data_IF_942806781048
#
_entry.id   IF_942806781048
#
_cell.length_a   1.000
_cell.length_b   1.000
_cell.length_c   1.000
_cell.angle_alpha   90.00
_cell.angle_beta   90.00
_cell.angle_gamma   90.00
#
_symmetry.space_group_name_H-M   'P 1'
#
loop_
_entity.id
_entity.type
_entity.pdbx_description
1 polymer ?
#
# COMPACT_ATOMS: atom_id res chain seq x y z
N UNK A 1 -38.53 -20.15 27.66
CA UNK A 1 -38.66 -19.23 26.40
C UNK A 1 -37.79 -18.11 26.34
N UNK A 2 -36.66 -18.60 25.57
CA UNK A 2 -35.09 -17.96 25.28
C UNK A 2 -35.44 -17.21 24.30
N UNK A 3 -35.57 -15.85 24.49
CA UNK A 3 -35.69 -14.45 22.73
C UNK A 3 -34.25 -14.34 22.76
N UNK A 4 -34.15 -14.87 21.12
CA UNK A 4 -32.53 -14.31 20.88
C UNK A 4 -32.74 -12.68 20.39
N UNK A 5 -31.92 -12.21 20.99
CA UNK A 5 -32.09 -10.51 20.83
C UNK A 5 -30.80 -10.10 20.77
N UNK A 6 -29.74 -10.79 19.70
CA UNK A 6 -29.16 -10.32 19.02
C UNK A 6 -29.43 -9.48 17.85
N UNK A 7 -29.86 -8.37 17.66
CA UNK A 7 -30.08 -7.25 16.66
C UNK A 7 -28.49 -7.12 16.28
N UNK A 8 -28.30 -7.76 15.24
CA UNK A 8 -26.82 -7.03 14.54
C UNK A 8 -27.72 -5.58 14.17
N UNK A 9 -26.75 -5.05 14.91
CA UNK A 9 -26.87 -3.03 14.60
C UNK A 9 -26.02 -2.95 13.23
N UNK A 10 -26.64 -3.11 11.64
CA UNK A 10 -25.80 -2.97 10.72
C UNK A 10 -25.61 -1.33 10.83
N UNK A 11 -24.67 -0.76 10.65
CA UNK A 11 -24.30 0.27 10.82
C UNK A 11 -24.49 0.47 9.03
N UNK A 12 -25.01 1.00 9.09
CA UNK A 12 -24.90 1.77 7.11
C UNK A 12 -23.46 2.26 6.85
N UNK A 13 -22.60 1.42 6.53
CA UNK A 13 -21.63 2.12 6.02
C UNK A 13 -21.42 3.29 4.67
N UNK A 14 -21.69 4.11 5.41
CA UNK A 14 -22.05 5.21 4.45
C UNK A 14 -20.71 5.95 3.50
N UNK A 15 -19.86 5.32 3.12
CA UNK A 15 -18.47 5.07 2.88
C UNK A 15 -18.34 4.32 1.98
N UNK A 16 -17.86 4.73 0.50
CA UNK A 16 -18.25 3.95 -0.75
C UNK A 16 -17.08 2.67 -0.23
N UNK A 17 -17.29 1.54 -0.76
CA UNK A 17 -16.61 0.03 -0.24
C UNK A 17 -15.57 -0.07 -1.05
N UNK A 18 -15.33 0.47 -2.17
CA UNK A 18 -14.37 0.25 -3.29
C UNK A 18 -13.29 1.06 -2.63
N UNK A 19 -13.46 2.45 -2.33
CA UNK A 19 -12.11 3.06 -1.10
C UNK A 19 -12.02 2.08 -0.46
N UNK A 20 -13.18 2.09 0.76
CA UNK A 20 -12.30 0.96 1.89
C UNK A 20 -11.46 -0.04 1.74
N UNK A 21 -12.23 -0.44 0.30
CA UNK A 21 -11.00 -2.24 0.02
C UNK A 21 -9.77 -1.78 -0.83
N UNK A 22 -9.65 -0.53 -1.17
CA UNK A 22 -8.24 -0.10 -1.61
C UNK A 22 -7.53 0.41 -0.06
N UNK A 23 -8.12 1.04 0.78
CA UNK A 23 -7.38 1.59 1.86
C UNK A 23 -7.12 0.18 2.47
N UNK A 24 -7.63 -0.65 2.71
CA UNK A 24 -7.13 -2.55 3.21
C UNK A 24 -6.08 -3.07 2.76
N UNK A 25 -6.35 -2.74 1.03
CA UNK A 25 -5.16 -3.38 0.56
C UNK A 25 -4.04 -2.58 0.28
N UNK A 26 -3.58 -1.62 0.69
CA UNK A 26 -3.02 -0.52 1.02
C UNK A 26 -2.20 -1.00 2.21
N UNK A 27 -2.94 -1.04 3.29
CA UNK A 27 -2.24 -1.84 4.93
C UNK A 27 -1.66 -2.95 4.83
N UNK A 28 -1.82 -4.01 3.79
CA UNK A 28 -1.70 -4.97 3.51
C UNK A 28 -0.31 -5.02 3.18
N UNK A 29 0.27 -4.22 2.09
CA UNK A 29 1.15 -4.13 1.06
C UNK A 29 2.06 -3.33 2.20
N UNK A 30 1.87 -2.76 3.22
CA UNK A 30 3.02 -2.42 4.40
C UNK A 30 3.28 -3.60 5.30
N UNK A 31 1.85 -4.31 5.28
CA UNK A 31 2.49 -5.26 6.07
C UNK A 31 3.04 -6.25 5.23
N UNK A 32 3.01 -6.50 4.35
CA UNK A 32 4.09 -7.50 3.84
C UNK A 32 5.36 -6.91 3.84
N UNK A 33 5.87 -5.69 3.40
CA UNK A 33 7.06 -4.86 3.33
C UNK A 33 7.66 -4.33 4.61
N UNK A 34 6.67 -5.20 5.82
CA UNK A 34 7.46 -4.91 7.12
C UNK A 34 7.16 -3.31 7.58
N UNK A 35 6.63 -2.42 7.13
CA UNK A 35 6.28 -1.03 7.37
C UNK A 35 4.84 -0.32 8.14
N UNK A 36 4.08 -1.76 8.60
CA UNK A 36 3.00 -1.41 9.25
C UNK A 36 3.20 -0.42 10.12
N UNK A 37 1.79 0.43 10.78
CA UNK A 37 1.91 1.70 11.67
C UNK A 37 2.52 2.51 11.24
N UNK A 38 2.50 3.45 11.65
CA UNK A 38 2.86 4.75 11.86
C UNK A 38 3.97 5.21 11.16
N UNK A 39 5.24 4.56 11.99
CA UNK A 39 6.63 4.67 11.64
C UNK A 39 7.25 4.20 10.39
N UNK A 40 6.42 3.25 9.89
CA UNK A 40 6.11 2.88 8.18
C UNK A 40 6.70 3.96 7.05
N UNK A 41 6.35 4.89 7.36
CA UNK A 41 6.70 5.53 6.40
C UNK A 41 7.95 6.83 6.19
N UNK A 42 8.50 6.14 7.56
CA UNK A 42 10.21 6.63 7.91
C UNK A 42 11.16 5.24 7.74
N UNK A 43 10.87 4.18 7.61
CA UNK A 43 11.79 2.72 7.49
C UNK A 43 12.58 2.63 6.17
N UNK A 44 13.47 2.88 6.36
CA UNK A 44 14.47 2.24 5.19
C UNK A 44 14.59 0.76 4.97
N UNK A 45 14.95 -0.15 4.05
CA UNK A 45 15.11 -1.34 4.31
C UNK A 45 16.23 -1.81 5.01
N UNK A 46 15.59 -2.78 5.72
CA UNK A 46 16.50 -3.12 6.96
C UNK A 46 16.00 -2.58 8.39
N UNK A 47 15.28 -2.08 8.12
CA UNK A 47 14.05 -1.48 9.53
C UNK A 47 14.65 -0.61 10.35
N UNK A 48 15.88 0.22 9.82
CA UNK A 48 16.15 1.85 10.78
C UNK A 48 15.21 2.53 10.21
N UNK A 49 15.07 3.92 10.86
CA UNK A 49 14.21 4.95 9.83
C UNK A 49 15.05 6.11 9.36
N UNK A 50 15.22 6.58 8.27
CA UNK A 50 15.95 7.30 7.46
C UNK A 50 16.02 8.74 8.55
N UNK A 51 14.90 9.13 8.69
CA UNK A 51 14.99 10.22 9.67
C UNK A 51 15.90 10.56 10.88
N UNK A 52 15.86 9.28 11.53
CA UNK A 52 16.79 9.41 12.78
C UNK A 52 18.16 8.62 12.90
N UNK A 53 18.13 7.59 11.80
CA UNK A 53 19.53 6.94 12.10
C UNK A 53 20.44 7.46 10.86
N UNK A 54 19.76 8.26 9.89
CA UNK A 54 20.91 8.83 8.38
C UNK A 54 20.55 9.88 8.39
N UNK A 55 20.27 10.85 9.30
CA UNK A 55 20.03 12.07 9.40
C UNK A 55 19.22 12.62 7.59
N UNK A 56 18.44 11.99 7.13
CA UNK A 56 17.48 12.15 5.94
C UNK A 56 16.11 12.88 6.68
N UNK A 57 14.84 13.33 5.75
CA UNK A 57 14.28 14.21 6.46
C UNK A 57 12.96 13.77 5.21
N UNK A 58 11.52 13.98 4.82
CA UNK A 58 10.63 13.63 4.02
C UNK A 58 10.60 14.47 2.87
N UNK A 59 11.77 15.29 2.53
CA UNK A 59 11.94 16.55 0.93
C UNK A 59 11.64 15.88 0.32
N UNK A 60 12.43 14.79 0.33
CA UNK A 60 12.77 13.52 -1.12
C UNK A 60 12.66 12.49 -0.46
N UNK A 61 12.35 11.31 -1.34
CA UNK A 61 13.40 10.06 -1.02
C UNK A 61 14.58 9.93 -0.34
N UNK A 62 14.78 9.04 0.56
CA UNK A 62 16.04 9.37 1.31
C UNK A 62 17.12 8.94 0.61
N UNK A 63 17.02 7.99 -0.56
CA UNK A 63 18.26 7.93 -1.20
C UNK A 63 19.72 7.08 -0.51
N UNK A 64 19.16 6.34 0.88
CA UNK A 64 20.18 5.88 1.49
C UNK A 64 20.08 4.34 1.31
N UNK A 65 21.83 4.11 0.84
CA UNK A 65 21.90 2.64 0.63
C UNK A 65 22.47 1.95 1.78
N UNK A 66 21.56 1.21 1.62
CA UNK A 66 22.03 0.29 2.77
C UNK A 66 22.57 -1.17 2.59
N UNK A 67 23.71 -1.62 2.99
CA UNK A 67 24.74 -1.76 2.24
C UNK A 67 24.72 -3.71 3.00
N UNK A 68 24.25 -3.72 4.35
CA UNK A 68 23.29 -4.98 4.78
C UNK A 68 22.56 -5.67 3.85
N UNK A 69 21.54 -5.02 3.02
CA UNK A 69 20.60 -5.93 2.45
C UNK A 69 20.87 -5.01 0.50
N UNK A 70 22.01 -4.61 0.42
CA UNK A 70 22.14 -4.61 -0.62
C UNK A 70 20.92 -3.44 -1.54
N UNK A 71 19.97 -2.61 -0.82
CA UNK A 71 19.24 -1.84 -1.48
C UNK A 71 19.33 -0.08 -1.00
N UNK A 72 18.22 0.85 -1.12
CA UNK A 72 17.96 2.04 -1.15
C UNK A 72 16.58 1.89 -1.23
N UNK A 73 15.78 1.01 -0.93
CA UNK A 73 14.17 1.01 -0.72
C UNK A 73 13.85 2.06 1.06
N UNK A 74 12.93 2.27 0.79
CA UNK A 74 12.62 3.09 1.75
C UNK A 74 10.58 3.63 2.06
N UNK A 75 10.35 4.23 3.02
CA UNK A 75 8.82 4.58 3.30
C UNK A 75 7.81 3.14 3.59
N UNK A 76 6.96 3.46 3.51
CA UNK A 76 5.74 2.85 4.25
C UNK A 76 5.39 1.79 2.70
N UNK A 77 6.18 1.84 1.53
CA UNK A 77 5.81 0.87 0.21
C UNK A 77 7.12 0.38 0.02
N UNK A 78 8.29 0.71 0.44
CA UNK A 78 9.43 0.36 -0.17
C UNK A 78 10.09 0.68 -1.50
N UNK A 79 9.67 1.98 -1.89
CA UNK A 79 9.84 2.59 -3.11
C UNK A 79 11.34 2.63 -3.25
N UNK A 80 11.76 2.38 -4.52
CA UNK A 80 13.33 2.38 -5.05
C UNK A 80 13.55 4.38 -5.46
N UNK A 81 14.51 4.44 -5.71
CA UNK A 81 14.78 6.01 -6.16
C UNK A 81 14.09 5.90 -7.72
N UNK A 82 14.58 5.14 -8.41
CA UNK A 82 14.25 5.53 -10.00
C UNK A 82 12.64 5.21 -10.32
N UNK A 83 12.25 4.53 -9.43
CA UNK A 83 10.55 4.57 -9.22
C UNK A 83 10.20 5.77 -8.40
N UNK A 84 10.46 6.29 -7.68
CA UNK A 84 9.83 7.60 -7.06
C UNK A 84 10.17 8.84 -8.03
N UNK A 85 10.90 8.72 -8.79
CA UNK A 85 11.56 9.23 -9.88
C UNK A 85 10.60 9.60 -10.98
N UNK A 86 10.45 8.25 -11.28
CA UNK A 86 9.51 8.23 -12.69
C UNK A 86 8.04 8.41 -11.65
N UNK A 87 7.54 8.27 -10.74
CA UNK A 87 6.33 9.05 -10.38
C UNK A 87 6.28 10.50 -10.13
N UNK A 88 7.37 11.02 -9.90
CA UNK A 88 7.23 12.98 -9.74
C UNK A 88 7.19 13.10 -10.92
N UNK A 89 8.25 12.45 -11.72
CA UNK A 89 8.39 12.92 -13.48
C UNK A 89 6.92 13.28 -14.21
N UNK A 90 6.59 11.78 -13.73
CA UNK A 90 4.83 11.14 -15.20
C UNK A 90 4.07 11.56 -14.19
N UNK A 91 3.53 11.91 -12.96
CA UNK A 91 2.19 12.04 -11.85
C UNK A 91 2.10 13.43 -11.05
N UNK A 92 3.59 13.74 -11.01
CA UNK A 92 3.66 14.54 -9.57
C UNK A 92 2.74 15.77 -9.70
N UNK A 93 2.47 16.21 -10.99
CA UNK A 93 1.53 17.43 -11.04
C UNK A 93 0.34 17.00 -11.25
N UNK A 94 -0.06 15.63 -11.54
CA UNK A 94 -1.33 15.62 -11.45
C UNK A 94 -1.95 14.78 -9.86
N UNK A 95 -1.27 14.40 -9.33
CA UNK A 95 -1.56 13.78 -8.08
C UNK A 95 -0.73 14.46 -7.29
N UNK A 96 -0.47 15.98 -7.26
CA UNK A 96 0.16 16.94 -6.21
C UNK A 96 1.13 15.99 -5.35
N UNK A 97 2.31 15.51 -5.91
CA UNK A 97 2.96 14.60 -5.20
C UNK A 97 4.36 15.48 -5.47
N UNK A 98 4.75 15.90 -4.32
CA UNK A 98 5.99 16.96 -4.05
C UNK A 98 7.25 16.47 -3.10
N UNK A 99 6.97 16.14 -2.48
CA UNK A 99 7.83 15.30 -1.52
C UNK A 99 7.70 13.59 -1.23
N UNK A 100 8.60 13.30 -0.07
CA UNK A 100 8.73 12.26 0.21
C UNK A 100 7.33 11.60 1.23
N UNK A 101 7.04 13.00 2.11
CA UNK A 101 6.04 13.03 2.85
C UNK A 101 4.59 11.29 3.19
N UNK A 102 4.00 10.75 4.16
CA UNK A 102 3.13 10.04 4.72
C UNK A 102 2.71 9.63 3.13
N UNK A 103 1.48 11.03 3.09
CA UNK A 103 0.65 11.23 2.60
C UNK A 103 0.83 11.48 0.84
N UNK A 104 1.85 11.61 0.56
CA UNK A 104 2.56 11.48 -1.11
C UNK A 104 3.29 9.98 -1.26
N UNK A 105 3.36 9.44 0.00
CA UNK A 105 3.68 7.63 -0.08
C UNK A 105 2.66 7.55 -0.19
N UNK A 106 1.52 7.48 0.15
CA UNK A 106 0.11 6.41 -0.12
C UNK A 106 0.05 7.10 -1.17
N UNK A 107 -0.24 8.27 -2.12
CA UNK A 107 -0.73 8.59 -3.57
C UNK A 107 0.77 8.15 -4.56
N UNK A 108 1.83 7.91 -3.91
CA UNK A 108 2.77 7.05 -4.73
C UNK A 108 2.40 5.76 -4.77
N UNK A 109 2.00 4.88 -3.74
CA UNK A 109 1.44 3.57 -3.77
C UNK A 109 0.06 3.37 -5.10
N UNK A 110 -0.71 4.34 -4.73
CA UNK A 110 -2.00 4.34 -5.95
C UNK A 110 -1.21 3.99 -7.29
N UNK A 111 -0.24 5.42 -7.34
CA UNK A 111 0.06 5.51 -8.84
C UNK A 111 0.48 3.74 -9.19
N UNK A 112 1.32 3.14 -8.51
CA UNK A 112 1.71 2.24 -9.17
C UNK A 112 0.73 1.03 -9.54
N UNK A 113 -0.43 1.40 -8.23
CA UNK A 113 -1.39 0.53 -8.19
C UNK A 113 -2.34 0.32 -10.16
N UNK A 114 -3.11 1.90 -9.54
CA UNK A 114 -3.45 2.49 -11.17
C UNK A 114 -2.49 2.29 -12.48
N UNK A 115 -1.00 3.11 -12.71
CA UNK A 115 -1.01 3.49 -13.92
C UNK A 115 -0.02 2.40 -13.88
N UNK A 116 1.21 2.05 -13.04
CA UNK A 116 2.03 0.93 -13.18
C UNK A 116 1.56 -0.90 -13.78
N UNK A 117 0.41 -1.15 -12.78
CA UNK A 117 -0.15 -2.42 -12.76
C UNK A 117 -1.47 -2.57 -13.24
N UNK A 118 -2.06 -1.60 -13.28
CA UNK A 118 -3.82 -1.62 -13.96
C UNK A 118 -4.74 -2.11 -12.86
N UNK A 119 -3.91 -2.51 -12.02
CA UNK A 119 -4.80 -3.24 -10.65
C UNK A 119 -6.20 -2.65 -9.71
N UNK A 120 -6.01 -0.95 -9.48
CA UNK A 120 -7.22 -0.31 -9.23
C UNK A 120 -8.42 -1.04 -9.36
N UNK A 121 -8.70 -0.92 -10.47
CA UNK A 121 -10.08 -1.61 -11.08
C UNK A 121 -10.50 -3.30 -10.14
N UNK A 122 -9.42 -4.23 -10.24
CA UNK A 122 -9.42 -5.37 -9.44
C UNK A 122 -9.72 -5.08 -7.87
N UNK A 123 -8.82 -3.70 -7.14
CA UNK A 123 -9.23 -3.95 -5.93
C UNK A 123 -10.64 -3.44 -5.69
N UNK A 124 -11.07 -2.35 -6.19
CA UNK A 124 -12.35 -2.06 -6.05
C UNK A 124 -13.33 -2.81 -6.62
N UNK A 125 -13.31 -3.63 -7.04
CA UNK A 125 -14.56 -4.63 -7.40
C UNK A 125 -14.50 -6.13 -6.42
N UNK A 126 -12.86 -5.98 -5.59
CA UNK A 126 -13.31 -7.24 -4.44
C UNK A 126 -12.41 -8.20 -4.87
N UNK A 127 -11.80 -8.25 -5.99
CA UNK A 127 -10.80 -9.37 -6.80
C UNK A 127 -9.11 -9.24 -6.32
N UNK A 128 -9.36 -9.16 -4.98
CA UNK A 128 -7.96 -8.78 -4.68
C UNK A 128 -7.46 -10.21 -4.52
N UNK A 129 -6.67 -11.60 -4.80
CA UNK A 129 -6.50 -12.15 -5.24
C UNK A 129 -5.98 -11.95 -6.78
N UNK A 130 -7.11 -11.97 -7.51
CA UNK A 130 -6.67 -11.16 -9.06
C UNK A 130 -5.62 -10.32 -8.94
N UNK A 131 -5.51 -9.00 -8.22
CA UNK A 131 -4.75 -7.82 -7.69
C UNK A 131 -3.67 -8.36 -7.80
N UNK A 132 -3.58 -8.97 -6.86
CA UNK A 132 -1.91 -9.60 -6.12
C UNK A 132 -1.30 -10.48 -7.30
N UNK A 133 -1.83 -11.57 -7.88
CA UNK A 133 -1.64 -12.62 -8.46
C UNK A 133 -2.07 -12.71 -9.32
N UNK A 134 -1.79 -12.82 -10.37
CA UNK A 134 -3.02 -13.38 -11.62
C UNK A 134 -2.19 -14.48 -12.08
N UNK A 135 -2.43 -15.80 -13.18
CA UNK A 135 -2.12 -16.89 -13.51
C UNK A 135 -1.98 -16.50 -15.36
N UNK A 136 -2.13 -15.34 -15.17
CA UNK A 136 -1.48 -14.77 -16.20
C UNK A 136 -0.49 -14.50 -16.72
N UNK A 137 0.41 -14.84 -18.02
CA UNK A 137 1.76 -14.90 -18.59
C UNK A 137 2.41 -12.87 -18.80
N UNK A 138 1.28 -12.39 -18.62
CA UNK A 138 2.08 -10.96 -18.50
C UNK A 138 2.57 -10.88 -17.27
N UNK A 139 3.89 -10.49 -17.42
CA UNK A 139 4.73 -10.01 -16.18
C UNK A 139 4.38 -8.30 -16.04
N UNK A 140 4.10 -7.14 -17.11
CA UNK A 140 3.91 -6.45 -16.67
C UNK A 140 2.50 -5.97 -15.63
N UNK A 141 1.53 -7.08 -15.78
CA UNK A 141 0.28 -7.05 -14.52
C UNK A 141 0.48 -7.38 -13.83
N UNK A 142 -0.34 -6.99 -12.61
CA UNK A 142 -0.65 -7.40 -10.88
C UNK A 142 0.63 -6.76 -10.13
N UNK A 143 0.61 -7.11 -8.86
CA UNK A 143 1.59 -6.21 -7.52
C UNK A 143 2.61 -7.09 -7.36
N UNK A 144 2.47 -8.35 -7.72
CA UNK A 144 3.72 -9.16 -6.46
C UNK A 144 4.86 -9.33 -7.94
N UNK A 145 4.86 -8.32 -9.48
CA UNK A 145 6.29 -7.20 -9.89
C UNK A 145 6.30 -6.45 -9.25
N UNK A 146 5.65 -5.81 -8.16
CA UNK A 146 6.08 -4.28 -7.97
C UNK A 146 6.58 -4.32 -6.71
N UNK A 147 6.07 -5.15 -5.85
CA UNK A 147 6.29 -5.61 -4.09
C UNK A 147 6.97 -6.58 -3.75
N UNK A 148 8.58 -7.22 -3.54
CA UNK A 148 8.75 -7.99 -3.50
C UNK A 148 8.63 -9.30 -2.15
N UNK A 149 7.53 -8.46 -1.06
CA UNK A 149 7.07 -8.84 -0.44
C UNK A 149 5.69 -9.65 -0.85
N UNK A 150 5.49 -9.41 -1.91
CA UNK A 150 4.32 -9.95 -1.97
C UNK A 150 4.07 -11.61 -2.14
N UNK A 151 2.27 -11.98 -2.12
CA UNK A 151 2.66 -13.58 -2.64
C UNK A 151 3.13 -13.47 -4.31
N UNK A 152 3.92 -14.47 -4.21
CA UNK A 152 3.80 -15.50 -5.42
C UNK A 152 5.09 -14.24 -6.09
N UNK A 153 5.28 -13.55 -5.02
CA UNK A 153 6.66 -12.35 -6.01
C UNK A 153 7.68 -12.84 -6.79
N UNK A 154 8.73 -13.31 -8.14
CA UNK A 154 9.63 -13.71 -8.61
C UNK A 154 10.83 -13.44 -8.16
N UNK A 155 10.84 -12.90 -7.65
CA UNK A 155 12.18 -11.78 -7.20
C UNK A 155 13.89 -12.84 -6.04
N UNK A 156 12.59 -14.16 -5.73
CA UNK A 156 13.29 -15.30 -4.65
C UNK A 156 13.81 -14.40 -3.94
N UNK A 157 12.92 -13.36 -3.19
CA UNK A 157 12.88 -12.70 -1.86
C UNK A 157 11.89 -13.24 -0.71
N UNK A 158 11.81 -13.16 0.25
CA UNK A 158 10.88 -13.85 1.11
C UNK A 158 9.78 -13.26 0.88
N UNK A 159 8.60 -13.49 0.57
CA UNK A 159 7.52 -13.17 0.45
C UNK A 159 6.50 -13.94 1.77
N UNK A 160 5.09 -12.94 1.76
CA UNK A 160 4.26 -13.39 2.59
C UNK A 160 3.34 -14.19 1.63
N UNK A 161 2.71 -15.47 2.47
CA UNK A 161 1.67 -16.13 1.88
C UNK A 161 0.25 -15.24 1.41
N UNK A 162 -0.01 -15.54 0.67
CA UNK A 162 -1.84 -15.11 -0.01
C UNK A 162 -3.25 -14.90 1.33
N UNK A 163 -2.79 -16.21 2.22
CA UNK A 163 -3.74 -16.20 2.88
C UNK A 163 -2.80 -15.27 4.12
N UNK A 164 -2.11 -14.98 4.45
CA UNK A 164 -1.48 -13.99 5.35
C UNK A 164 -1.84 -12.62 5.07
N UNK A 165 -1.34 -12.35 3.67
CA UNK A 165 -2.30 -11.05 3.02
C UNK A 165 -3.51 -10.74 3.34
N UNK A 166 -4.31 -11.89 2.92
CA UNK A 166 -5.68 -11.72 2.97
C UNK A 166 -6.27 -11.61 4.50
N UNK A 167 -5.50 -12.27 5.52
CA UNK A 167 -5.98 -12.08 6.78
C UNK A 167 -5.38 -10.47 7.02
N UNK A 168 -4.72 -9.88 6.79
CA UNK A 168 -4.13 -8.48 6.65
C UNK A 168 -5.05 -7.17 6.02
N UNK A 169 -5.29 -7.87 5.06
CA UNK A 169 -6.43 -6.99 4.31
C UNK A 169 -7.68 -7.29 4.82
N UNK A 170 -8.67 -8.28 5.55
CA UNK A 170 -9.84 -8.44 5.79
C UNK A 170 -9.76 -7.32 7.33
N UNK A 171 -8.70 -8.10 8.21
CA UNK A 171 -8.74 -6.93 9.54
C UNK A 171 -8.62 -5.76 9.58
N UNK A 172 -7.86 -5.13 8.01
CA UNK A 172 -7.78 -3.76 7.65
C UNK A 172 -9.35 -2.98 7.09
N UNK A 173 -9.81 -3.78 6.45
CA UNK A 173 -11.58 -3.96 5.74
C UNK A 173 -11.84 -3.59 7.34
N UNK A 174 -12.06 -4.37 8.12
CA UNK A 174 -13.03 -4.12 9.16
C UNK A 174 -12.51 -2.26 9.69
N UNK A 175 -11.35 -2.94 10.05
CA UNK A 175 -11.14 -0.99 10.75
C UNK A 175 -11.08 0.11 10.12
N UNK A 176 -11.13 0.25 8.30
CA UNK A 176 -11.85 1.02 7.95
C UNK A 176 -13.16 1.38 7.43
N UNK A 177 -13.97 0.49 7.78
CA UNK A 177 -15.32 0.70 8.29
C UNK A 177 -15.70 0.80 9.40
N UNK A 178 -15.08 0.97 10.64
CA UNK A 178 -15.17 1.71 11.83
C UNK A 178 -14.38 3.51 11.94
N UNK A 179 -14.06 3.33 10.80
CA UNK A 179 -12.96 4.96 10.77
C UNK A 179 -11.84 4.91 11.31
N UNK A 180 -11.08 3.74 11.75
CA UNK A 180 -9.58 3.82 12.12
C UNK A 180 -8.80 3.25 10.82
N UNK A 181 -8.04 4.31 10.51
CA UNK A 181 -7.16 3.76 9.41
C UNK A 181 -5.28 4.33 9.85
N UNK A 182 -4.70 3.09 8.88
CA UNK A 182 -3.64 3.07 9.15
C UNK A 182 -2.47 4.13 7.90
N UNK A 183 -3.49 4.93 7.16
CA UNK A 183 -3.19 5.63 5.78
C UNK A 183 -3.08 7.07 6.51
N UNK A 184 -2.35 8.17 5.57
CA UNK A 184 -2.06 9.46 5.89
C UNK A 184 -2.99 10.34 4.60
N UNK A 185 -3.68 9.66 4.29
CA UNK A 185 -4.36 10.58 2.85
C UNK A 185 -6.58 10.06 3.31
N UNK A 186 -6.82 10.92 2.90
CA UNK A 186 -8.35 10.66 2.98
C UNK A 186 -9.51 10.45 1.69
N UNK A 187 -10.28 9.94 2.08
CA UNK A 187 -10.98 9.42 1.18
C UNK A 187 -11.14 10.49 -0.68
N UNK A 188 -11.23 11.76 -0.32
CA UNK A 188 -11.20 12.68 -1.41
C UNK A 188 -9.63 12.67 -2.09
N UNK A 189 -8.54 12.40 -1.41
CA UNK A 189 -7.41 11.94 -2.02
C UNK A 189 -7.64 10.63 -2.73
N UNK A 190 -8.44 9.95 -2.06
CA UNK A 190 -8.05 8.06 -3.01
C UNK A 190 -9.40 8.49 -4.12
N UNK A 191 -10.56 9.18 -4.51
CA UNK A 191 -11.45 9.46 -5.51
C UNK A 191 -10.63 10.07 -6.48
N UNK A 192 -9.43 11.22 -6.45
CA UNK A 192 -8.72 12.05 -7.54
C UNK A 192 -8.32 10.63 -8.55
N UNK A 193 -8.13 9.14 -7.82
CA UNK A 193 -7.58 8.45 -8.53
C UNK A 193 -8.89 7.55 -9.18
N UNK A 194 -10.18 7.88 -9.20
CA UNK A 194 -11.09 6.80 -9.97
C UNK A 194 -11.32 7.25 -10.90
N UNK A 195 -11.39 8.23 -11.35
CA UNK A 195 -11.68 8.79 -12.45
C UNK A 195 -10.86 8.55 -13.71
#
# INVERSE_FOLDING_TARGET
MWVDGDKAVKVEINRDIGILRIRAFMCAIKYGEGTAGTNGYEINVGGKLFTRDYGKDFSDHPRYYVKSVNSTAAGAYQIMPDTWDMILKNHGKTYSITDFSPANQDKACLVLIKHTRGALNLIINGKIDEAVRSRTDNKFKRLHYEWASMPDSPYGQRTITMEKFMEYYMYHLELEKRDISDLAIDDEEIKRFLD
#
